data_IF_158140575471
#
_entry.id   IF_158140575471
#
_cell.length_a   1.000
_cell.length_b   1.000
_cell.length_c   1.000
_cell.angle_alpha   90.00
_cell.angle_beta   90.00
_cell.angle_gamma   90.00
#
_symmetry.space_group_name_H-M   'P 1'
#
loop_
_entity.id
_entity.type
_entity.pdbx_description
1 polymer ?
#
# COMPACT_ATOMS: atom_id res chain seq x y z
N UNK A 1 -12.02 14.32 -18.16
CA UNK A 1 -11.70 12.60 -18.10
C UNK A 1 -11.24 12.29 -16.57
N UNK A 2 -11.69 11.20 -15.75
CA UNK A 2 -11.83 11.01 -14.43
C UNK A 2 -10.44 9.82 -14.65
N UNK A 3 -9.69 10.32 -13.81
CA UNK A 3 -8.18 9.61 -13.60
C UNK A 3 -8.82 8.65 -12.13
N UNK A 4 -8.64 7.12 -12.57
CA UNK A 4 -9.05 6.34 -11.79
C UNK A 4 -7.93 5.96 -11.03
N UNK A 5 -7.41 6.28 -9.48
CA UNK A 5 -6.63 6.11 -8.98
C UNK A 5 -6.78 4.71 -7.70
N UNK A 6 -5.65 3.54 -8.55
CA UNK A 6 -5.99 1.99 -7.59
C UNK A 6 -5.20 2.17 -6.44
N UNK A 7 -5.82 1.59 -5.52
CA UNK A 7 -5.74 1.47 -4.18
C UNK A 7 -4.18 1.39 -4.33
N UNK A 8 -3.24 1.05 -4.67
CA UNK A 8 -1.99 0.25 -4.88
C UNK A 8 -1.02 2.04 -4.87
N UNK A 9 -1.67 2.51 -5.57
CA UNK A 9 -1.40 3.93 -6.09
C UNK A 9 -1.40 4.99 -5.17
N UNK A 10 -2.33 4.80 -4.27
CA UNK A 10 -2.84 5.74 -3.17
C UNK A 10 -2.19 5.19 -1.64
N UNK A 11 -1.88 3.91 -1.51
CA UNK A 11 -1.10 3.64 -0.36
C UNK A 11 0.21 3.97 -0.77
N UNK A 12 0.56 3.75 -2.00
CA UNK A 12 1.96 4.44 -1.99
C UNK A 12 2.64 5.76 -1.89
N UNK A 13 1.50 6.59 -2.34
CA UNK A 13 1.71 7.81 -2.07
C UNK A 13 1.55 8.11 -0.63
N UNK A 14 0.78 7.47 0.48
CA UNK A 14 0.30 7.86 1.57
C UNK A 14 1.63 7.45 2.15
N UNK A 15 1.98 6.38 1.99
CA UNK A 15 3.47 6.21 2.77
C UNK A 15 4.52 6.79 2.57
N UNK A 16 4.84 7.15 1.07
CA UNK A 16 5.74 8.23 0.82
C UNK A 16 5.76 9.34 1.10
N UNK A 17 4.37 10.58 1.47
CA UNK A 17 4.56 11.31 2.13
C UNK A 17 4.11 11.10 3.94
N UNK A 18 4.11 10.52 4.19
CA UNK A 18 4.06 10.04 5.81
C UNK A 18 2.84 10.62 6.27
N UNK A 19 2.09 10.24 5.56
CA UNK A 19 -0.21 9.83 6.15
C UNK A 19 0.01 8.36 6.84
N UNK A 20 0.78 7.65 6.36
CA UNK A 20 0.45 6.05 7.05
C UNK A 20 2.00 5.33 7.16
N UNK A 21 2.05 4.63 7.63
CA UNK A 21 3.34 3.88 8.09
C UNK A 21 3.59 2.88 6.87
N UNK A 22 4.46 1.99 6.73
CA UNK A 22 4.22 0.61 6.15
C UNK A 22 3.30 -0.28 6.41
N UNK A 23 3.61 -0.71 7.55
CA UNK A 23 2.42 -1.65 8.90
C UNK A 23 0.98 -1.35 8.61
N UNK A 24 0.80 0.12 8.46
CA UNK A 24 -0.74 0.97 8.21
C UNK A 24 -0.99 0.42 6.83
N UNK A 25 -0.29 0.67 5.65
CA UNK A 25 0.25 -0.07 3.94
C UNK A 25 -0.35 -1.55 4.27
N UNK A 26 0.20 -2.07 4.84
CA UNK A 26 0.08 -3.82 4.86
C UNK A 26 -1.15 -4.12 5.86
N UNK A 27 -1.40 -3.59 6.41
CA UNK A 27 -3.20 -3.69 6.77
C UNK A 27 -4.14 -3.39 5.81
N UNK A 28 -4.04 -2.46 4.87
CA UNK A 28 -5.07 -2.06 4.29
C UNK A 28 -4.84 -3.13 2.91
N UNK A 29 -3.76 -3.53 2.42
CA UNK A 29 -3.59 -4.56 1.64
C UNK A 29 -4.03 -5.62 2.08
N UNK A 30 -3.91 -6.04 3.64
CA UNK A 30 -4.50 -7.30 3.63
C UNK A 30 -6.30 -7.48 3.40
N UNK A 31 -6.96 -6.21 3.95
CA UNK A 31 -7.85 -6.42 4.15
C UNK A 31 -8.71 -6.27 2.64
N UNK A 32 -8.41 -5.44 2.13
CA UNK A 32 -8.79 -5.24 0.39
C UNK A 32 -8.25 -6.71 -0.36
N UNK A 33 -7.70 -7.81 0.75
CA UNK A 33 -7.43 -8.92 -0.33
C UNK A 33 -6.26 -9.44 -1.02
N UNK A 34 -5.46 -8.10 -0.85
CA UNK A 34 -4.30 -8.23 -1.89
C UNK A 34 -3.15 -9.32 -0.94
N UNK A 35 -3.20 -9.45 0.21
CA UNK A 35 -2.44 -10.22 0.85
C UNK A 35 -3.44 -10.95 1.97
N UNK A 36 -2.61 -12.64 1.96
CA UNK A 36 -3.59 -13.34 2.84
C UNK A 36 -3.20 -13.09 4.43
N UNK A 37 -2.40 -12.09 4.95
CA UNK A 37 -2.06 -11.69 5.87
C UNK A 37 -1.42 -10.47 6.52
N UNK A 38 -1.40 -9.46 7.42
CA UNK A 38 -0.54 -8.38 7.06
C UNK A 38 1.05 -8.58 7.51
N UNK A 39 1.87 -8.41 6.07
CA UNK A 39 3.00 -8.64 5.67
C UNK A 39 3.53 -7.19 5.19
N UNK A 40 4.29 -6.86 6.22
CA UNK A 40 4.94 -5.12 5.02
C UNK A 40 6.38 -5.87 3.84
N UNK A 41 6.91 -6.72 3.76
CA UNK A 41 7.56 -7.23 2.80
C UNK A 41 6.77 -7.38 1.72
N UNK A 42 5.68 -7.86 1.37
CA UNK A 42 4.60 -7.86 0.57
C UNK A 42 4.09 -6.50 0.21
N UNK A 43 3.83 -5.90 1.09
CA UNK A 43 3.53 -4.66 1.27
C UNK A 43 4.87 -3.36 -0.17
N UNK A 44 5.35 -3.66 0.94
CA UNK A 44 6.73 -2.95 -0.08
C UNK A 44 6.60 -3.44 -1.42
N UNK A 45 6.98 -4.49 -1.86
CA UNK A 45 7.16 -5.02 -3.10
C UNK A 45 5.38 -4.61 -3.92
N UNK A 46 4.58 -4.67 -3.62
CA UNK A 46 3.49 -4.46 -4.39
C UNK A 46 3.34 -2.93 -4.62
N UNK A 47 3.64 -2.46 -3.65
CA UNK A 47 3.76 -0.62 -3.39
C UNK A 47 5.12 -0.17 -4.47
N UNK A 48 5.87 -0.93 -4.68
CA UNK A 48 7.11 -0.71 -5.54
C UNK A 48 8.05 0.74 -4.59
N UNK A 49 7.79 0.13 -3.35
CA UNK A 49 8.59 1.04 -2.31
C UNK A 49 10.40 0.49 -2.21
N UNK A 50 11.07 1.54 -2.23
CA UNK A 50 12.47 1.29 -2.52
C UNK A 50 12.66 1.05 -0.82
N UNK A 51 14.21 0.03 -0.97
CA UNK A 51 14.58 -0.09 0.52
C UNK A 51 15.33 1.13 0.82
#
# INVERSE_FOLDING_TARGET
MLLIKNILDSLRDDVLSGKITLHEAAEELHESGWTNFIDEDAARRLLHLAD
#
